data_IF_255089147402
#
_entry.id   IF_255089147402
#
_cell.length_a   1.000
_cell.length_b   1.000
_cell.length_c   1.000
_cell.angle_alpha   90.00
_cell.angle_beta   90.00
_cell.angle_gamma   90.00
#
_symmetry.space_group_name_H-M   'P 1'
#
loop_
_entity.id
_entity.type
_entity.pdbx_description
1 polymer ?
#
# COMPACT_ATOMS: atom_id res chain seq x y z
N UNK A 1 -3.97 12.58 -14.78
CA UNK A 1 -3.36 13.50 -13.49
C UNK A 1 -3.95 12.86 -12.06
N UNK A 2 -3.29 13.60 -10.89
CA UNK A 2 -3.06 12.56 -9.87
C UNK A 2 -4.89 12.47 -9.06
N UNK A 3 -5.46 11.70 -8.62
CA UNK A 3 -6.53 11.63 -7.67
C UNK A 3 -5.89 12.29 -6.35
N UNK A 4 -5.36 12.88 -6.00
CA UNK A 4 -4.82 13.47 -4.93
C UNK A 4 -5.68 14.61 -4.23
N UNK A 5 -5.62 14.85 -2.90
CA UNK A 5 -6.32 16.06 -2.15
C UNK A 5 -5.33 17.06 -2.61
N UNK A 6 -6.74 18.42 -3.39
CA UNK A 6 -5.88 19.66 -3.59
C UNK A 6 -4.45 20.15 -3.14
N UNK A 7 -4.14 19.79 -1.60
CA UNK A 7 -3.25 20.71 -0.84
C UNK A 7 -1.98 19.73 -1.17
N UNK A 8 -1.75 18.55 -1.74
CA UNK A 8 -1.06 17.42 -2.18
C UNK A 8 -0.75 17.99 -3.74
N UNK A 9 -1.47 18.68 -4.51
CA UNK A 9 -1.27 18.76 -5.76
C UNK A 9 -0.66 20.20 -5.99
N UNK A 10 -0.76 20.88 -5.21
CA UNK A 10 -0.04 21.99 -5.08
C UNK A 10 1.80 21.72 -4.47
N UNK A 11 1.57 21.14 -3.33
CA UNK A 11 2.60 20.53 -3.08
C UNK A 11 3.51 20.14 -3.93
N UNK A 12 3.13 18.96 -4.89
CA UNK A 12 4.05 18.15 -6.33
C UNK A 12 4.37 19.23 -6.97
N UNK A 13 3.09 20.02 -7.64
CA UNK A 13 3.60 21.26 -7.91
C UNK A 13 4.62 22.17 -7.58
N UNK A 14 4.57 22.55 -6.81
CA UNK A 14 5.52 23.22 -5.93
C UNK A 14 7.16 22.62 -5.88
N UNK A 15 7.28 21.41 -5.81
CA UNK A 15 8.17 20.44 -5.80
C UNK A 15 8.88 20.34 -7.38
N UNK A 16 7.52 20.18 -8.29
CA UNK A 16 7.92 20.55 -9.90
C UNK A 16 8.81 21.37 -10.00
N UNK A 17 8.57 22.64 -9.54
CA UNK A 17 9.07 24.03 -9.71
C UNK A 17 10.41 23.84 -9.08
N UNK A 18 9.78 23.59 -7.72
CA UNK A 18 11.62 23.98 -7.41
C UNK A 18 12.73 22.67 -8.11
N UNK A 19 12.54 21.76 -8.55
CA UNK A 19 13.51 20.24 -8.99
C UNK A 19 13.27 20.44 -10.29
N UNK A 20 12.63 21.31 -11.06
CA UNK A 20 12.30 21.42 -12.54
C UNK A 20 13.49 20.94 -13.52
N UNK A 21 14.85 21.46 -12.85
CA UNK A 21 16.06 21.43 -13.74
C UNK A 21 16.68 19.76 -13.54
N UNK A 22 16.30 18.62 -12.74
CA UNK A 22 16.61 17.66 -12.28
C UNK A 22 15.31 16.09 -12.72
N UNK A 23 16.42 15.49 -13.48
CA UNK A 23 15.47 14.57 -14.19
C UNK A 23 14.54 13.56 -13.24
N UNK A 24 14.55 14.10 -12.25
CA UNK A 24 13.60 13.32 -10.88
C UNK A 24 12.24 13.27 -11.52
N UNK A 25 11.69 14.21 -12.38
CA UNK A 25 10.53 13.70 -12.39
C UNK A 25 10.29 12.68 -13.85
N UNK A 26 11.47 12.66 -14.60
CA UNK A 26 11.03 11.93 -15.76
C UNK A 26 11.22 10.61 -15.42
N UNK A 27 11.90 10.15 -14.11
CA UNK A 27 12.15 9.02 -13.60
C UNK A 27 10.70 8.32 -13.22
N UNK A 28 10.32 9.50 -12.22
CA UNK A 28 8.98 9.62 -11.49
C UNK A 28 8.17 9.30 -12.48
N UNK A 29 8.08 9.91 -13.59
CA UNK A 29 6.47 9.53 -14.18
C UNK A 29 7.33 8.22 -14.95
N UNK A 30 7.95 8.03 -15.17
CA UNK A 30 8.34 6.38 -15.92
C UNK A 30 7.95 5.35 -14.46
N UNK A 31 8.34 5.38 -13.20
CA UNK A 31 7.90 4.67 -12.15
C UNK A 31 6.13 4.24 -12.28
N UNK A 32 5.65 5.80 -12.31
CA UNK A 32 4.25 6.00 -11.83
C UNK A 32 3.70 4.92 -12.92
N UNK A 33 4.10 5.38 -14.18
CA UNK A 33 3.45 3.66 -15.71
C UNK A 33 3.41 2.60 -15.44
N UNK A 34 5.07 2.19 -14.71
CA UNK A 34 5.15 0.83 -14.71
C UNK A 34 4.20 0.02 -13.63
N UNK A 35 3.99 0.81 -12.36
CA UNK A 35 3.24 0.38 -11.28
C UNK A 35 1.92 0.95 -11.05
N UNK A 36 1.10 1.52 -12.12
CA UNK A 36 -0.14 2.12 -12.48
C UNK A 36 -1.48 1.39 -12.37
N UNK A 37 -0.95 0.12 -12.99
CA UNK A 37 -2.42 -0.82 -12.95
C UNK A 37 -2.40 -1.31 -11.62
N UNK A 38 -1.27 -1.94 -11.01
CA UNK A 38 -1.04 -2.79 -9.51
C UNK A 38 -1.46 -1.58 -8.43
N UNK A 39 -0.85 -0.24 -8.62
CA UNK A 39 -1.77 0.61 -7.60
C UNK A 39 -3.15 0.89 -7.73
N UNK A 40 -3.78 0.72 -9.13
CA UNK A 40 -5.18 0.84 -9.25
C UNK A 40 -6.10 0.10 -9.06
N UNK A 41 -5.39 -1.23 -9.37
CA UNK A 41 -6.37 -2.45 -9.00
C UNK A 41 -5.96 -2.81 -7.08
N UNK A 42 -5.08 -2.44 -6.35
CA UNK A 42 -4.64 -2.46 -5.18
C UNK A 42 -5.27 -1.65 -4.29
N UNK A 43 -5.38 -0.37 -4.99
CA UNK A 43 -6.84 0.95 -4.26
C UNK A 43 -7.87 0.66 -4.49
N UNK A 44 -8.53 -0.05 -5.06
CA UNK A 44 -10.38 -0.74 -5.18
C UNK A 44 -10.15 -1.84 -4.21
N UNK A 45 -9.13 -2.91 -3.73
CA UNK A 45 -9.21 -3.74 -2.83
C UNK A 45 -8.96 -3.36 -1.77
N UNK A 46 -8.20 -2.22 -1.12
CA UNK A 46 -8.56 -1.35 0.00
C UNK A 46 -9.18 -0.64 0.40
N UNK A 47 -10.08 0.02 -0.32
CA UNK A 47 -11.43 0.47 -0.44
C UNK A 47 -12.43 -0.12 0.34
N UNK A 48 -12.55 -1.13 -0.61
CA UNK A 48 -13.44 -2.58 -0.48
C UNK A 48 -13.01 -3.37 1.37
N UNK A 49 -11.85 -3.17 1.43
CA UNK A 49 -11.94 -4.04 2.41
C UNK A 49 -11.99 -3.01 3.79
N UNK A 50 -11.94 -1.66 3.38
CA UNK A 50 -12.47 -0.44 4.91
C UNK A 50 -14.08 -0.79 4.63
N UNK A 51 -14.98 -0.70 3.79
CA UNK A 51 -16.08 -0.86 3.31
C UNK A 51 -16.81 -2.21 4.01
N UNK A 52 -16.31 -3.08 3.54
CA UNK A 52 -16.53 -4.63 4.82
C UNK A 52 -16.16 -4.46 6.08
N UNK A 53 -15.40 -4.39 6.77
CA UNK A 53 -14.56 -3.41 8.06
C UNK A 53 -15.34 -2.51 8.73
N UNK A 54 -15.86 -1.83 7.86
CA UNK A 54 -16.49 -0.82 8.62
C UNK A 54 -17.99 -0.60 9.34
N UNK A 55 -18.76 -2.13 8.89
CA UNK A 55 -19.91 -2.59 9.33
C UNK A 55 -20.13 -3.19 10.41
N UNK A 56 -18.52 -3.55 10.54
CA UNK A 56 -18.05 -4.49 11.74
C UNK A 56 -17.53 -3.32 13.07
N UNK A 57 -17.09 -2.57 12.55
CA UNK A 57 -16.04 -1.84 13.28
C UNK A 57 -16.35 -1.03 15.08
N UNK A 58 -17.92 -1.17 15.00
CA UNK A 58 -18.39 -1.26 16.27
C UNK A 58 -18.98 -2.59 16.81
N UNK A 59 -18.98 -3.57 16.57
CA UNK A 59 -19.87 -5.12 16.73
C UNK A 59 -18.84 -5.92 17.37
N UNK A 60 -17.45 -6.02 16.66
CA UNK A 60 -17.37 -7.30 16.82
C UNK A 60 -15.38 -7.32 16.75
N UNK A 61 -14.83 -6.07 16.55
CA UNK A 61 -13.54 -5.94 16.54
C UNK A 61 -13.44 -4.36 17.30
N UNK A 62 -12.00 -4.67 18.40
CA UNK A 62 -11.90 -3.45 18.90
C UNK A 62 -11.34 -2.10 18.37
N UNK A 63 -12.15 -0.91 18.19
CA UNK A 63 -11.56 0.30 17.66
C UNK A 63 -10.13 0.11 17.68
N UNK A 64 -9.20 0.25 18.41
CA UNK A 64 -7.98 0.04 18.31
C UNK A 64 -7.53 -0.67 17.59
N UNK A 65 -7.96 -1.69 17.01
CA UNK A 65 -7.13 -2.66 15.73
C UNK A 65 -7.71 -2.84 14.61
N UNK A 66 -8.72 -1.76 13.88
CA UNK A 66 -8.98 -1.95 13.05
C UNK A 66 -8.64 -1.60 11.78
N UNK A 67 -7.08 -0.52 12.14
CA UNK A 67 -6.12 -0.05 11.37
C UNK A 67 -5.30 -1.56 10.91
N UNK A 68 -4.82 -2.35 11.82
CA UNK A 68 -4.21 -3.41 11.59
C UNK A 68 -5.25 -4.76 11.15
N UNK A 69 -6.13 -4.78 11.04
CA UNK A 69 -7.38 -5.52 10.68
C UNK A 69 -7.28 -5.42 9.15
N UNK A 70 -7.42 -4.29 9.27
CA UNK A 70 -7.26 -4.00 7.65
C UNK A 70 -6.60 -4.46 6.89
N UNK A 71 -4.99 -3.80 7.18
CA UNK A 71 -4.00 -3.47 7.10
C UNK A 71 -3.78 -5.61 6.86
N UNK A 72 -3.74 -6.20 7.60
CA UNK A 72 -3.66 -7.41 7.04
C UNK A 72 -4.52 -7.97 6.53
N UNK A 73 -6.27 -8.21 6.47
CA UNK A 73 -6.57 -8.14 5.43
C UNK A 73 -6.15 -7.88 3.82
N UNK A 74 -5.56 -6.45 3.78
CA UNK A 74 -5.23 -6.31 2.61
C UNK A 74 -3.64 -7.33 2.08
N UNK A 75 -3.12 -7.44 3.55
CA UNK A 75 -1.68 -7.77 3.06
C UNK A 75 -2.27 -9.15 2.37
N UNK A 76 -2.77 -10.01 2.95
CA UNK A 76 -3.06 -10.84 2.32
C UNK A 76 -3.22 -11.52 1.46
N UNK A 77 -4.95 -10.36 0.83
CA UNK A 77 -4.92 -10.11 -0.44
C UNK A 77 -4.08 -10.05 -1.71
N UNK A 78 -3.09 -9.20 -0.72
CA UNK A 78 -1.54 -9.20 -1.78
C UNK A 78 -0.83 -10.34 -1.64
N UNK A 79 -0.45 -11.42 -0.70
CA UNK A 79 -0.07 -12.47 -0.89
C UNK A 79 -0.65 -13.23 -1.77
N UNK A 80 -2.03 -13.46 -1.63
CA UNK A 80 -2.43 -14.79 -2.37
C UNK A 80 -2.35 -14.55 -3.65
N UNK A 81 -2.63 -13.15 -4.38
CA UNK A 81 -2.77 -12.80 -5.88
C UNK A 81 -1.26 -12.50 -5.89
N UNK A 82 -0.37 -12.96 -5.44
CA UNK A 82 0.87 -12.98 -5.58
C UNK A 82 1.36 -14.37 -5.54
N UNK A 83 0.45 -15.13 -5.54
CA UNK A 83 0.61 -17.38 -5.29
C UNK A 83 1.68 -17.15 -4.03
N UNK A 84 1.53 -16.29 -3.15
CA UNK A 84 2.07 -16.66 -1.59
C UNK A 84 1.09 -17.03 -1.20
N UNK A 85 1.63 -17.79 0.17
CA UNK A 85 0.81 -18.42 1.20
C UNK A 85 0.14 -17.74 2.13
N UNK A 86 -1.48 -17.43 2.43
CA UNK A 86 -1.77 -16.63 3.08
C UNK A 86 -0.71 -16.76 4.43
N UNK A 87 -1.20 -15.33 5.22
CA UNK A 87 -0.44 -15.43 6.88
C UNK A 87 -1.51 -16.00 7.91
N UNK A 88 -1.63 -17.32 8.52
CA UNK A 88 -2.35 -17.52 9.49
C UNK A 88 -2.68 -16.92 10.22
N UNK A 89 -3.55 -16.70 10.99
CA UNK A 89 -3.85 -16.25 12.31
C UNK A 89 -3.81 -17.16 13.78
N UNK A 90 -2.91 -16.98 14.57
CA UNK A 90 -3.30 -17.82 15.54
C UNK A 90 -4.14 -17.10 16.93
N UNK A 91 -4.64 -18.01 17.18
CA UNK A 91 -5.87 -17.57 18.60
C UNK A 91 -5.17 -17.62 19.80
N UNK A 92 -4.70 -16.50 21.11
CA UNK A 92 -4.20 -16.42 21.97
C UNK A 92 -5.73 -15.50 23.28
N UNK A 93 -6.18 -15.88 24.18
CA UNK A 93 -7.04 -15.73 24.79
C UNK A 93 -7.93 -15.09 24.32
N UNK A 94 -8.04 -13.53 24.00
CA UNK A 94 -9.25 -12.88 23.01
C UNK A 94 -8.39 -12.14 21.71
N UNK A 95 -7.14 -12.45 21.76
CA UNK A 95 -6.68 -11.84 20.61
C UNK A 95 -6.43 -12.62 19.70
N UNK A 96 -6.05 -11.98 18.16
CA UNK A 96 -5.64 -12.85 16.59
C UNK A 96 -4.47 -12.48 16.60
N UNK A 97 -3.40 -12.91 16.71
CA UNK A 97 -1.63 -12.83 16.73
C UNK A 97 -1.05 -13.55 14.96
N UNK A 98 -0.30 -13.14 14.40
CA UNK A 98 0.77 -13.36 13.23
C UNK A 98 1.43 -14.45 13.91
N UNK A 99 1.82 -15.23 13.33
CA UNK A 99 3.24 -16.03 13.87
C UNK A 99 4.44 -15.36 13.88
N UNK A 100 4.65 -13.49 13.78
CA UNK A 100 5.61 -12.91 14.32
C UNK A 100 5.12 -12.68 15.69
N UNK A 101 4.27 -12.51 16.19
CA UNK A 101 3.55 -12.40 17.36
C UNK A 101 3.18 -10.98 17.65
N UNK A 102 2.88 -10.38 16.45
CA UNK A 102 2.10 -9.22 16.65
C UNK A 102 0.70 -9.28 16.42
N UNK A 103 -0.17 -8.33 17.64
CA UNK A 103 -1.79 -8.88 17.62
C UNK A 103 -2.26 -7.68 16.55
N UNK A 104 -3.08 -8.79 15.79
CA UNK A 104 -3.95 -8.04 14.29
C UNK A 104 -5.21 -7.83 15.26
N UNK A 105 -5.95 -8.29 15.68
CA UNK A 105 -7.35 -8.05 16.47
C UNK A 105 -7.45 -8.73 17.47
N UNK A 106 -8.60 -8.00 18.14
CA UNK A 106 -8.75 -8.19 19.79
C UNK A 106 -10.43 -8.63 19.39
N UNK A 107 -10.68 -9.65 19.84
CA UNK A 107 -12.45 -9.70 20.25
C UNK A 107 -12.85 -9.06 21.38
N UNK A 108 -14.03 -9.10 21.70
CA UNK A 108 -14.32 -8.61 23.10
C UNK A 108 -14.18 -9.36 24.05
N UNK A 109 -14.34 -10.97 24.17
CA UNK A 109 -13.92 -12.03 24.81
C UNK A 109 -13.55 -13.20 24.36
N UNK A 110 -12.34 -14.12 25.03
CA UNK A 110 -11.93 -15.59 24.30
C UNK A 110 -13.21 -16.24 23.77
N UNK A 111 -14.39 -16.07 23.87
CA UNK A 111 -15.01 -17.19 23.30
C UNK A 111 -16.14 -16.72 22.10
N UNK A 112 -15.61 -15.22 21.71
CA UNK A 112 -16.07 -14.74 20.62
C UNK A 112 -14.80 -14.45 19.40
N UNK A 113 -13.56 -14.65 19.90
CA UNK A 113 -12.17 -14.95 19.07
C UNK A 113 -12.28 -15.67 17.42
N UNK A 114 -13.31 -17.18 18.23
CA UNK A 114 -13.22 -18.08 16.97
C UNK A 114 -13.98 -17.28 15.89
N UNK A 115 -15.08 -16.71 16.22
CA UNK A 115 -16.22 -15.98 15.08
C UNK A 115 -15.48 -15.13 14.86
N UNK A 116 -14.28 -14.26 15.47
CA UNK A 116 -13.93 -13.21 14.30
C UNK A 116 -13.49 -13.79 13.29
N UNK A 117 -12.21 -14.78 13.84
CA UNK A 117 -11.16 -15.37 13.07
C UNK A 117 -11.76 -15.61 11.76
N UNK A 118 -13.28 -16.84 11.89
CA UNK A 118 -13.87 -17.45 10.79
C UNK A 118 -14.51 -15.75 9.53
N UNK A 119 -14.65 -14.77 10.50
CA UNK A 119 -15.20 -13.89 10.19
C UNK A 119 -14.51 -12.88 9.01
N UNK A 120 -13.03 -12.50 9.51
CA UNK A 120 -11.76 -12.15 8.69
C UNK A 120 -11.31 -13.17 7.63
N UNK A 121 -11.11 -14.32 7.62
CA UNK A 121 -11.04 -15.33 6.86
C UNK A 121 -12.23 -15.42 5.80
N UNK A 122 -13.95 -15.00 5.70
CA UNK A 122 -14.81 -15.13 5.04
C UNK A 122 -14.63 -14.21 4.06
N UNK A 123 -13.64 -12.80 4.83
CA UNK A 123 -13.63 -11.62 3.91
C UNK A 123 -12.65 -11.83 2.84
N UNK A 124 -11.52 -12.23 2.99
CA UNK A 124 -10.60 -13.13 2.64
C UNK A 124 -10.95 -14.03 0.95
N UNK A 125 -11.94 -14.98 1.22
CA UNK A 125 -12.56 -15.70 0.58
C UNK A 125 -13.82 -15.10 -0.46
N UNK A 126 -14.18 -14.10 0.40
CA UNK A 126 -14.89 -12.76 -0.96
C UNK A 126 -14.26 -12.42 -1.42
N UNK A 127 -12.88 -11.91 -1.17
CA UNK A 127 -12.02 -10.95 -2.17
C UNK A 127 -11.50 -11.59 -3.21
N UNK A 128 -11.65 -13.24 -3.13
CA UNK A 128 -11.24 -13.81 -4.81
C UNK A 128 -12.80 -13.87 -5.45
N UNK A 129 -13.53 -13.68 -5.09
CA UNK A 129 -14.78 -13.32 -5.78
C UNK A 129 -15.39 -12.06 -6.40
N UNK A 130 -13.93 -11.33 -6.35
CA UNK A 130 -14.48 -10.06 -6.56
C UNK A 130 -14.32 -9.79 -8.08
N UNK A 131 -14.82 -8.96 -8.94
CA UNK A 131 -14.38 -9.09 -10.33
C UNK A 131 -13.28 -8.56 -10.67
N UNK A 132 -12.52 -7.57 -9.79
CA UNK A 132 -11.22 -7.22 -10.01
C UNK A 132 -9.97 -8.07 -9.94
N UNK A 133 -10.33 -9.31 -9.39
CA UNK A 133 -9.34 -10.36 -8.94
C UNK A 133 -8.08 -11.04 -9.54
N UNK A 134 -8.80 -11.68 -10.41
CA UNK A 134 -7.89 -11.72 -11.67
C UNK A 134 -7.12 -10.34 -12.63
N UNK A 135 -7.52 -9.56 -12.50
CA UNK A 135 -6.68 -8.24 -13.01
C UNK A 135 -5.40 -7.96 -11.86
N UNK A 136 -5.54 -8.02 -10.43
CA UNK A 136 -4.40 -7.73 -9.04
C UNK A 136 -3.58 -9.02 -9.46
N UNK A 137 -4.38 -10.40 -9.94
CA UNK A 137 -3.27 -11.53 -10.05
C UNK A 137 -2.55 -11.13 -11.15
N UNK A 138 -2.93 -10.91 -12.51
CA UNK A 138 -2.20 -10.47 -13.77
C UNK A 138 -1.42 -9.16 -13.15
N UNK A 139 -1.52 -8.01 -12.81
CA UNK A 139 -0.63 -7.14 -12.28
C UNK A 139 0.15 -7.52 -11.56
N UNK A 140 0.60 -8.12 -10.71
CA UNK A 140 1.10 -8.84 -9.48
C UNK A 140 1.72 -9.62 -10.25
N UNK A 141 1.50 -10.33 -11.17
CA UNK A 141 2.70 -11.29 -12.29
C UNK A 141 3.42 -10.88 -12.85
N UNK A 142 3.30 -9.66 -13.76
CA UNK A 142 3.90 -8.84 -13.96
C UNK A 142 5.12 -8.15 -13.45
N UNK A 143 4.45 -7.35 -12.44
CA UNK A 143 5.31 -6.57 -11.34
C UNK A 143 6.44 -7.77 -11.24
N UNK A 144 5.90 -9.09 -11.01
CA UNK A 144 7.22 -10.58 -10.32
C UNK A 144 8.41 -10.87 -11.38
N UNK A 145 8.05 -10.11 -12.49
CA UNK A 145 8.48 -10.83 -13.75
C UNK A 145 10.28 -10.46 -13.77
N UNK A 146 11.13 -10.88 -13.78
CA UNK A 146 12.24 -10.87 -13.68
C UNK A 146 12.95 -9.98 -14.90
N UNK A 147 12.38 -9.59 -15.47
CA UNK A 147 12.68 -8.20 -16.26
C UNK A 147 12.27 -7.14 -15.82
N UNK A 148 10.85 -7.42 -16.07
CA UNK A 148 10.07 -6.34 -14.76
C UNK A 148 10.68 -5.54 -13.45
N UNK A 149 10.94 -6.58 -12.88
CA UNK A 149 11.80 -6.12 -11.57
C UNK A 149 13.27 -5.50 -11.81
N UNK A 150 13.96 -5.98 -12.75
CA UNK A 150 15.07 -5.10 -13.08
C UNK A 150 15.00 -3.67 -13.57
N UNK A 151 13.91 -3.57 -14.46
CA UNK A 151 13.43 -2.27 -14.92
C UNK A 151 12.88 -1.43 -13.78
N UNK A 152 11.84 -2.09 -13.07
CA UNK A 152 11.40 -1.23 -11.66
C UNK A 152 12.59 -0.59 -10.78
N UNK A 153 13.77 -1.80 -10.42
CA UNK A 153 14.59 -1.55 -9.64
C UNK A 153 15.91 -0.31 -10.20
N UNK A 154 16.01 -0.33 -11.67
CA UNK A 154 16.79 0.35 -12.53
C UNK A 154 16.41 2.08 -12.11
N UNK A 155 14.91 2.13 -12.65
CA UNK A 155 13.90 3.27 -12.48
C UNK A 155 13.74 3.83 -11.07
N UNK A 156 14.12 2.69 -10.48
CA UNK A 156 14.58 3.68 -8.62
C UNK A 156 15.88 4.16 -8.00
N UNK A 157 16.50 3.42 -8.91
CA UNK A 157 18.31 3.67 -8.73
C UNK A 157 18.18 5.43 -9.22
N UNK A 158 17.57 5.48 -10.32
CA UNK A 158 17.52 6.88 -10.94
C UNK A 158 16.75 7.74 -10.39
N UNK A 159 15.97 7.26 -9.71
CA UNK A 159 14.87 8.27 -8.61
C UNK A 159 15.97 8.54 -7.81
N UNK A 160 16.61 7.56 -6.79
CA UNK A 160 17.02 7.63 -5.85
C UNK A 160 18.42 8.44 -5.92
N UNK A 161 19.35 8.42 -7.24
CA UNK A 161 20.68 8.90 -7.52
C UNK A 161 19.94 10.93 -8.04
N UNK A 162 18.72 11.00 -8.36
CA UNK A 162 17.90 12.56 -8.82
C UNK A 162 17.81 12.73 -7.65
N UNK A 163 17.26 12.35 -6.31
CA UNK A 163 16.99 12.79 -4.83
C UNK A 163 18.48 13.41 -4.50
N UNK A 164 19.54 12.53 -4.67
CA UNK A 164 20.78 12.93 -4.36
C UNK A 164 21.30 14.15 -4.45
N UNK A 165 21.27 14.18 -6.01
CA UNK A 165 21.20 15.54 -6.64
C UNK A 165 21.04 16.66 -6.05
N UNK A 166 19.40 16.47 -5.90
CA UNK A 166 18.65 17.67 -5.46
C UNK A 166 19.18 17.98 -4.16
N UNK A 167 19.38 17.09 -2.92
CA UNK A 167 19.75 17.53 -1.58
C UNK A 167 21.32 18.38 -1.88
N UNK A 168 22.51 17.51 -2.51
CA UNK A 168 23.85 18.11 -2.86
C UNK A 168 23.45 19.61 -3.28
N UNK A 169 22.23 19.93 -3.65
CA UNK A 169 21.33 21.59 -4.64
C UNK A 169 21.31 22.57 -3.24
N UNK A 170 20.18 21.66 -2.28
CA UNK A 170 19.94 22.50 -1.09
C UNK A 170 21.28 23.25 -0.27
N UNK A 171 23.01 22.25 -0.31
CA UNK A 171 24.12 22.51 -0.11
C UNK A 171 24.07 23.87 -0.19
N UNK A 172 24.15 24.71 -1.32
CA UNK A 172 24.34 25.68 -1.98
C UNK A 172 23.11 26.83 -2.21
N UNK A 173 22.98 27.04 -1.15
CA UNK A 173 21.61 28.34 -1.45
C UNK A 173 22.34 29.62 -2.33
N UNK A 174 20.67 29.91 -3.45
CA UNK A 174 21.22 31.13 -4.09
C UNK A 174 21.24 30.30 -6.13
N UNK A 175 20.86 29.12 -5.89
CA UNK A 175 20.75 28.54 -7.47
C UNK A 175 18.71 28.35 -7.80
N UNK A 176 18.26 27.99 -6.75
CA UNK A 176 16.93 28.07 -6.79
C UNK A 176 16.10 29.02 -6.43
N UNK A 177 15.66 30.04 -7.60
CA UNK A 177 14.86 31.46 -6.98
C UNK A 177 13.68 31.34 -6.45
N UNK A 178 13.18 30.20 -5.71
CA UNK A 178 12.36 29.80 -4.59
C UNK A 178 12.41 29.27 -3.58
N UNK A 179 13.74 28.78 -3.07
CA UNK A 179 14.47 28.75 -1.66
C UNK A 179 15.08 30.09 -1.35
N UNK A 180 14.63 30.57 -0.62
CA UNK A 180 15.11 32.18 0.01
C UNK A 180 16.43 32.00 0.62
N UNK A 181 17.30 32.96 0.50
CA UNK A 181 18.69 32.76 1.76
C UNK A 181 18.04 32.83 2.81
#
# INVERSE_FOLDING_TARGET
MYNLLPKDKHLIQALREHTKDSDLWVHWDSWRKEVADYETMSRQFILWVDDKTELERWQKIDPEYMDLVERWLFGNILLKTSGAAREELEGRERDLITPAGEVVARAADSASRQALQEYLYGILEEAEQQPQWSALESATAQLRDGEKQKELKDIADKISSALDGIELMRAFSGRCHLCPV
#
